data_IF_280404601653
#
_entry.id   IF_280404601653
#
_cell.length_a   1.000
_cell.length_b   1.000
_cell.length_c   1.000
_cell.angle_alpha   90.00
_cell.angle_beta   90.00
_cell.angle_gamma   90.00
#
_symmetry.space_group_name_H-M   'P 1'
#
loop_
_entity.id
_entity.type
_entity.pdbx_description
1 polymer ?
#
# COMPACT_ATOMS: atom_id res chain seq x y z
N UNK A 1 12.25 6.07 59.96
CA UNK A 1 12.88 6.63 59.29
C UNK A 1 12.60 6.61 57.52
N UNK A 2 11.49 7.39 57.16
CA UNK A 2 10.57 7.78 55.96
C UNK A 2 11.52 8.80 55.24
N UNK A 3 12.18 8.15 54.18
CA UNK A 3 12.76 9.45 53.43
C UNK A 3 12.03 10.05 52.77
N UNK A 4 12.22 11.37 52.59
CA UNK A 4 10.80 11.70 51.33
C UNK A 4 12.18 12.04 50.03
N UNK A 5 11.73 11.58 49.36
CA UNK A 5 12.15 12.38 47.35
C UNK A 5 12.01 13.23 47.48
N UNK A 6 12.43 14.91 47.16
CA UNK A 6 12.29 15.42 46.62
C UNK A 6 12.27 15.70 44.92
N UNK A 7 10.62 15.67 44.29
CA UNK A 7 10.61 16.02 43.16
C UNK A 7 10.64 17.10 42.64
N UNK A 8 12.03 17.06 41.73
CA UNK A 8 11.75 18.87 41.64
C UNK A 8 11.44 18.58 40.13
N UNK A 9 10.66 20.06 40.27
CA UNK A 9 9.41 20.09 39.10
C UNK A 9 10.41 20.07 37.63
N UNK A 10 10.22 19.35 36.80
CA UNK A 10 10.57 19.47 35.26
C UNK A 10 10.16 20.32 34.50
N UNK A 11 10.73 21.92 34.30
CA UNK A 11 10.01 22.98 33.81
C UNK A 11 9.41 22.55 32.82
N UNK A 12 8.19 22.87 32.53
CA UNK A 12 7.20 22.77 31.52
C UNK A 12 7.84 23.54 30.07
N UNK A 13 8.95 23.18 29.46
CA UNK A 13 9.08 24.53 28.29
C UNK A 13 7.69 24.34 27.57
N UNK A 14 7.29 25.52 27.11
CA UNK A 14 6.12 26.06 26.49
C UNK A 14 6.28 26.27 25.35
N UNK A 15 6.93 25.56 24.60
CA UNK A 15 7.31 25.90 23.14
C UNK A 15 5.86 25.85 22.72
N UNK A 16 5.01 27.34 22.51
CA UNK A 16 4.10 27.62 21.45
C UNK A 16 4.43 27.14 20.14
N UNK A 17 3.97 25.58 19.73
CA UNK A 17 4.16 25.19 18.44
C UNK A 17 3.43 26.07 17.19
N UNK A 18 4.28 26.61 16.42
CA UNK A 18 3.54 27.82 15.80
C UNK A 18 2.70 26.96 15.10
N UNK A 19 1.15 27.72 14.62
CA UNK A 19 0.41 27.01 14.27
C UNK A 19 0.65 27.85 12.50
N UNK A 20 0.75 26.71 11.78
CA UNK A 20 0.91 27.03 10.33
C UNK A 20 -0.25 27.57 9.19
N UNK A 21 -0.51 28.51 8.58
CA UNK A 21 -1.82 28.62 7.53
C UNK A 21 -1.59 27.81 6.53
N UNK A 22 -2.64 27.71 6.38
CA UNK A 22 -2.15 26.57 4.91
C UNK A 22 -2.18 27.40 3.78
N UNK A 23 -2.00 28.55 3.36
CA UNK A 23 -1.52 29.41 2.54
C UNK A 23 -0.03 29.88 2.94
N UNK A 24 0.30 29.80 3.96
CA UNK A 24 2.16 29.59 4.41
C UNK A 24 2.72 27.95 4.26
N UNK A 25 2.07 26.90 3.89
CA UNK A 25 2.43 25.83 3.75
C UNK A 25 2.56 25.44 2.31
N UNK A 26 1.71 26.27 1.28
CA UNK A 26 1.46 26.54 -0.42
C UNK A 26 1.98 27.19 -0.70
N UNK A 27 3.02 28.76 0.23
CA UNK A 27 3.11 29.37 0.14
C UNK A 27 4.26 29.33 -1.76
N UNK A 28 5.07 28.12 -0.85
CA UNK A 28 6.21 27.72 -2.61
C UNK A 28 5.21 27.54 -3.74
N UNK A 29 5.37 28.10 -4.98
CA UNK A 29 4.98 27.56 -6.29
C UNK A 29 4.65 26.19 -6.92
N UNK A 30 5.89 24.91 -6.18
CA UNK A 30 6.07 23.75 -6.84
C UNK A 30 5.58 23.26 -5.65
N UNK A 31 5.62 23.34 -4.26
CA UNK A 31 4.38 22.63 -3.68
C UNK A 31 2.71 22.92 -3.79
N UNK A 32 2.70 24.45 -3.99
CA UNK A 32 1.34 24.69 -4.79
C UNK A 32 1.03 23.46 -5.74
N UNK A 33 1.85 23.65 -6.82
CA UNK A 33 1.85 22.66 -7.94
C UNK A 33 1.11 21.38 -7.33
N UNK A 34 2.08 20.94 -6.57
CA UNK A 34 1.75 19.72 -6.11
C UNK A 34 0.58 19.22 -5.26
N UNK A 35 0.26 20.11 -4.46
CA UNK A 35 -0.76 20.35 -4.19
C UNK A 35 -2.48 19.83 -4.97
N UNK A 36 -2.23 20.89 -5.76
CA UNK A 36 -3.26 20.84 -6.61
C UNK A 36 -3.40 19.89 -7.37
N UNK A 37 -2.42 19.25 -7.89
CA UNK A 37 -2.02 17.60 -8.44
C UNK A 37 -2.49 16.82 -7.81
N UNK A 38 -2.21 16.78 -6.47
CA UNK A 38 -2.91 15.65 -5.67
C UNK A 38 -4.43 15.68 -5.41
N UNK A 39 -4.39 17.02 -5.20
CA UNK A 39 -6.30 17.41 -4.41
C UNK A 39 -6.99 17.04 -5.34
N UNK A 40 -6.68 17.01 -6.77
CA UNK A 40 -7.45 16.61 -8.06
C UNK A 40 -8.23 15.24 -8.24
N UNK A 41 -7.13 14.24 -7.02
CA UNK A 41 -7.22 12.68 -6.80
C UNK A 41 -8.16 12.45 -5.80
N UNK A 42 -8.36 13.69 -4.72
CA UNK A 42 -9.33 13.67 -3.56
C UNK A 42 -11.03 13.05 -3.80
N UNK A 43 -11.31 12.60 -5.25
CA UNK A 43 -12.46 11.86 -5.46
C UNK A 43 -12.31 10.40 -5.34
N UNK A 44 -11.36 9.97 -5.42
CA UNK A 44 -10.92 8.38 -5.42
C UNK A 44 -11.61 8.14 -3.86
N UNK A 45 -12.62 7.07 -4.11
CA UNK A 45 -13.80 5.95 -2.80
C UNK A 45 -13.17 4.56 -3.82
N UNK A 46 -12.48 3.93 -2.68
CA UNK A 46 -12.00 2.52 -3.20
C UNK A 46 -13.23 1.73 -2.51
N UNK A 47 -12.87 0.50 -3.11
CA UNK A 47 -13.51 -0.86 -2.30
C UNK A 47 -12.76 -1.75 -3.03
N UNK A 48 -12.79 -2.57 -2.01
CA UNK A 48 -11.71 -4.20 -2.67
C UNK A 48 -12.79 -5.14 -2.58
N UNK A 49 -12.25 -6.06 -3.77
CA UNK A 49 -12.88 -7.20 -4.19
C UNK A 49 -12.04 -8.32 -4.29
N UNK A 50 -12.38 -9.56 -3.54
CA UNK A 50 -12.03 -10.88 -3.94
C UNK A 50 -12.71 -11.73 -5.20
N UNK A 51 -11.85 -12.00 -6.08
CA UNK A 51 -12.38 -12.24 -7.49
C UNK A 51 -12.71 -13.73 -7.68
N UNK A 52 -11.58 -14.79 -7.12
CA UNK A 52 -11.63 -15.97 -7.34
C UNK A 52 -10.88 -16.98 -6.25
N UNK A 53 -11.24 -17.83 -5.35
CA UNK A 53 -10.43 -18.31 -5.15
C UNK A 53 -9.60 -19.46 -5.56
N UNK A 54 -9.50 -19.71 -6.78
CA UNK A 54 -8.63 -20.54 -7.59
C UNK A 54 -7.19 -19.46 -7.59
N UNK A 55 -5.74 -20.03 -7.01
CA UNK A 55 -4.66 -19.55 -7.73
C UNK A 55 -3.85 -20.37 -8.00
N UNK A 56 -2.98 -20.50 -9.16
CA UNK A 56 -1.88 -21.57 -9.52
C UNK A 56 -0.88 -21.54 -8.61
N UNK A 57 -0.95 -20.93 -7.39
CA UNK A 57 0.38 -21.34 -6.72
C UNK A 57 -0.08 -20.94 -5.42
N UNK A 58 0.85 -22.04 -4.63
CA UNK A 58 0.32 -21.59 -3.37
C UNK A 58 1.96 -21.31 -2.01
N UNK A 59 1.32 -20.01 -1.54
CA UNK A 59 2.45 -19.51 -0.96
C UNK A 59 2.40 -19.57 0.22
N UNK A 60 3.89 -19.55 1.32
CA UNK A 60 3.84 -19.54 2.31
C UNK A 60 2.96 -18.50 3.02
N UNK A 61 2.35 -18.24 4.11
CA UNK A 61 1.51 -17.14 4.61
C UNK A 61 0.94 -16.26 3.94
N UNK A 62 0.15 -16.72 2.92
CA UNK A 62 -0.58 -16.35 2.01
C UNK A 62 -2.14 -15.84 2.86
N UNK A 63 -2.46 -14.84 3.34
CA UNK A 63 -3.24 -14.49 4.27
C UNK A 63 -5.25 -14.40 3.03
N UNK A 64 -4.71 -14.88 2.07
CA UNK A 64 -6.26 -15.63 1.06
C UNK A 64 -6.61 -16.88 1.72
N UNK A 65 -5.52 -17.77 2.03
CA UNK A 65 -5.24 -19.04 2.18
C UNK A 65 -5.22 -19.65 3.74
N UNK A 66 -4.66 -18.86 4.34
CA UNK A 66 -4.51 -19.03 5.79
C UNK A 66 -5.51 -18.64 6.70
N UNK A 67 -6.60 -17.70 6.18
CA UNK A 67 -7.74 -16.96 6.22
C UNK A 67 -8.98 -18.20 5.72
N UNK A 68 -9.69 -18.05 6.54
CA UNK A 68 -11.60 -18.41 6.09
C UNK A 68 -11.89 -18.01 4.85
N UNK A 69 -11.23 -17.77 3.71
CA UNK A 69 -12.20 -16.80 2.72
C UNK A 69 -12.75 -17.77 1.69
N UNK A 70 -11.68 -19.14 1.88
CA UNK A 70 -12.45 -20.45 0.78
C UNK A 70 -13.51 -20.86 1.41
N UNK A 71 -14.33 -20.86 2.11
CA UNK A 71 -15.66 -21.44 2.47
C UNK A 71 -16.49 -20.71 1.80
N UNK A 72 -16.43 -19.90 1.36
CA UNK A 72 -17.50 -18.66 0.89
C UNK A 72 -17.99 -19.57 -0.19
N UNK A 73 -19.15 -19.39 -0.99
CA UNK A 73 -19.63 -19.58 -2.58
C UNK A 73 -18.66 -18.67 -3.58
N UNK A 74 -18.30 -19.21 -4.35
CA UNK A 74 -17.51 -18.54 -5.78
C UNK A 74 -18.75 -17.98 -6.41
N UNK A 75 -19.08 -16.83 -7.25
CA UNK A 75 -20.06 -16.64 -8.10
C UNK A 75 -19.22 -16.10 -9.18
N UNK A 76 -19.04 -16.69 -10.31
CA UNK A 76 -18.60 -16.29 -11.87
C UNK A 76 -19.45 -15.73 -12.97
N UNK A 77 -20.68 -15.51 -12.45
CA UNK A 77 -21.84 -14.63 -13.31
C UNK A 77 -21.00 -12.98 -13.54
N UNK A 78 -20.70 -13.23 -14.69
CA UNK A 78 -20.37 -11.58 -15.23
C UNK A 78 -21.55 -10.69 -14.71
N UNK A 79 -22.59 -11.34 -15.09
CA UNK A 79 -24.01 -9.96 -14.90
C UNK A 79 -24.27 -9.93 -12.99
N UNK A 80 -24.27 -10.97 -12.43
CA UNK A 80 -23.85 -10.53 -11.21
C UNK A 80 -22.61 -9.23 -10.89
N UNK A 81 -21.62 -9.49 -11.46
CA UNK A 81 -20.41 -8.50 -11.41
C UNK A 81 -20.52 -7.63 -11.67
N UNK A 82 -21.36 -7.43 -12.70
CA UNK A 82 -21.75 -5.90 -13.51
C UNK A 82 -22.93 -5.41 -12.38
N UNK A 83 -23.68 -5.94 -12.32
CA UNK A 83 -24.92 -4.97 -10.83
C UNK A 83 -24.32 -5.13 -10.03
N UNK A 84 -23.22 -5.63 -9.32
CA UNK A 84 -22.00 -5.46 -7.84
C UNK A 84 -21.58 -3.75 -8.82
N UNK A 85 -21.17 -4.36 -9.88
CA UNK A 85 -19.95 -2.69 -9.94
C UNK A 85 -21.10 -1.53 -10.10
N UNK A 86 -22.63 -1.85 -10.60
CA UNK A 86 -23.15 -0.32 -10.83
C UNK A 86 -24.16 -0.20 -9.70
N UNK A 87 -23.86 -1.15 -8.53
CA UNK A 87 -24.24 -0.68 -7.44
C UNK A 87 -23.18 0.07 -6.57
N UNK A 88 -22.36 -0.60 -6.67
CA UNK A 88 -20.67 0.64 -6.37
C UNK A 88 -20.82 1.73 -6.50
N UNK A 89 -20.56 2.19 -8.36
CA UNK A 89 -20.47 3.23 -8.94
C UNK A 89 -21.97 4.52 -7.91
N UNK A 90 -23.12 3.64 -8.41
CA UNK A 90 -23.96 4.34 -7.46
C UNK A 90 -24.08 4.50 -6.45
N UNK A 91 -22.92 3.76 -5.33
CA UNK A 91 -22.62 4.17 -3.87
C UNK A 91 -21.51 5.46 -3.88
N UNK A 92 -21.39 5.73 -4.83
CA UNK A 92 -19.97 6.55 -4.84
C UNK A 92 -18.59 6.06 -5.25
N UNK A 93 -18.68 4.96 -5.43
CA UNK A 93 -17.00 4.19 -5.40
C UNK A 93 -16.67 4.32 -6.64
N UNK A 94 -15.67 4.65 -6.74
CA UNK A 94 -15.04 5.60 -8.18
C UNK A 94 -13.55 4.67 -8.79
N UNK A 95 -13.38 4.19 -7.20
CA UNK A 95 -11.85 2.72 -7.71
C UNK A 95 -11.96 1.55 -7.10
N UNK A 96 -11.62 0.61 -7.82
CA UNK A 96 -12.00 -0.86 -7.31
C UNK A 96 -10.21 -1.23 -7.19
N UNK A 97 -10.06 -2.09 -6.68
CA UNK A 97 -9.04 -2.97 -5.83
C UNK A 97 -9.33 -4.37 -6.03
N UNK A 98 -9.22 -5.20 -7.38
CA UNK A 98 -9.12 -5.99 -7.58
C UNK A 98 -8.11 -7.31 -7.43
N UNK A 99 -8.25 -8.58 -6.37
CA UNK A 99 -7.32 -9.08 -5.71
C UNK A 99 -8.41 -10.55 -5.65
N UNK A 100 -7.96 -11.03 -4.58
CA UNK A 100 -8.58 -12.77 -4.03
C UNK A 100 -7.36 -13.45 -4.35
N UNK A 101 -7.68 -14.90 -4.57
CA UNK A 101 -6.32 -15.57 -4.93
C UNK A 101 -5.67 -15.65 -5.89
N UNK A 102 -6.17 -15.26 -7.14
CA UNK A 102 -5.56 -14.84 -8.68
C UNK A 102 -6.44 -14.36 -9.36
N UNK A 103 -6.77 -12.99 -9.43
CA UNK A 103 -7.55 -12.31 -10.92
C UNK A 103 -6.96 -12.86 -12.17
N UNK A 104 -5.91 -12.88 -12.46
CA UNK A 104 -5.60 -13.12 -14.49
C UNK A 104 -6.56 -14.62 -14.18
N UNK A 105 -6.72 -15.39 -13.56
CA UNK A 105 -7.70 -16.53 -13.95
C UNK A 105 -8.87 -16.49 -14.20
N UNK A 106 -9.73 -15.09 -14.19
CA UNK A 106 -10.75 -14.64 -14.38
C UNK A 106 -10.93 -13.50 -15.34
N UNK A 107 -10.48 -13.47 -15.87
CA UNK A 107 -10.38 -12.00 -17.22
C UNK A 107 -11.63 -11.55 -17.11
N UNK A 108 -12.84 -12.41 -17.91
CA UNK A 108 -14.40 -12.00 -17.91
C UNK A 108 -14.83 -10.98 -16.78
N UNK A 109 -14.45 -11.04 -15.70
CA UNK A 109 -14.55 -10.51 -14.69
C UNK A 109 -13.74 -9.60 -14.20
N UNK A 110 -12.98 -9.06 -14.60
CA UNK A 110 -11.79 -8.33 -14.92
C UNK A 110 -12.16 -7.14 -15.93
N UNK A 111 -12.55 -7.84 -17.13
CA UNK A 111 -13.97 -6.79 -18.32
C UNK A 111 -14.34 -5.86 -17.35
N UNK A 112 -15.28 -6.70 -17.09
CA UNK A 112 -16.89 -6.20 -16.35
C UNK A 112 -16.47 -5.40 -15.31
N UNK A 113 -15.33 -5.44 -14.65
CA UNK A 113 -15.08 -4.36 -13.18
C UNK A 113 -15.03 -2.93 -14.34
N UNK A 114 -13.68 -3.59 -15.22
CA UNK A 114 -12.77 -2.16 -16.21
C UNK A 114 -14.33 -1.38 -16.75
N UNK A 115 -15.54 -2.42 -17.46
CA UNK A 115 -16.28 -1.32 -18.29
C UNK A 115 -16.94 -0.37 -17.17
N UNK A 116 -17.38 -1.31 -16.24
CA UNK A 116 -18.60 -0.19 -15.34
C UNK A 116 -17.25 0.66 -14.39
N UNK A 117 -16.45 0.58 -14.00
CA UNK A 117 -15.47 1.53 -13.00
C UNK A 117 -14.48 1.41 -13.38
N UNK A 118 -13.64 2.58 -14.30
CA UNK A 118 -12.55 2.25 -15.38
C UNK A 118 -11.21 2.89 -14.38
N UNK A 119 -11.60 3.16 -13.22
CA UNK A 119 -10.12 3.17 -12.34
C UNK A 119 -9.99 1.92 -11.37
N UNK A 120 -8.91 1.70 -11.39
CA UNK A 120 -8.57 0.76 -10.47
C UNK A 120 -7.03 0.21 -10.51
N UNK A 121 -6.88 -0.92 -9.79
CA UNK A 121 -5.71 -1.99 -9.50
C UNK A 121 -6.12 -3.22 -9.59
N UNK A 122 -5.38 -4.08 -9.92
CA UNK A 122 -5.31 -5.74 -9.46
C UNK A 122 -3.89 -6.18 -9.23
N UNK A 123 -4.38 -6.54 -8.04
CA UNK A 123 -3.07 -7.49 -7.53
C UNK A 123 -3.06 -9.16 -7.82
N UNK A 124 -2.24 -9.38 -8.67
CA UNK A 124 -1.66 -10.15 -9.04
C UNK A 124 -0.25 -11.22 -9.16
N UNK A 125 -0.21 -12.67 -9.27
CA UNK A 125 1.40 -13.08 -8.92
C UNK A 125 1.98 -13.09 -10.47
N UNK A 126 1.66 -12.54 -11.89
CA UNK A 126 2.04 -11.82 -12.43
C UNK A 126 2.81 -13.11 -13.67
N UNK A 127 2.03 -14.26 -12.93
CA UNK A 127 2.45 -15.78 -14.28
C UNK A 127 1.48 -15.37 -15.29
N UNK A 128 0.48 -14.98 -15.17
CA UNK A 128 -0.32 -15.15 -16.46
C UNK A 128 -0.52 -13.62 -16.74
N UNK A 129 -0.71 -13.47 -17.72
CA UNK A 129 -0.81 -11.98 -18.49
C UNK A 129 -2.26 -11.74 -18.57
N UNK A 130 -2.18 -10.46 -18.03
CA UNK A 130 -3.82 -9.68 -17.97
C UNK A 130 -3.59 -8.72 -19.64
N UNK A 131 -5.05 -8.84 -20.35
CA UNK A 131 -5.65 -8.38 -21.40
C UNK A 131 -4.97 -7.23 -20.99
N UNK A 132 -4.60 -6.55 -22.56
CA UNK A 132 -4.51 -5.46 -22.84
C UNK A 132 -5.81 -4.22 -22.84
N UNK A 133 -6.43 -4.47 -22.84
CA UNK A 133 -7.90 -3.97 -22.83
C UNK A 133 -8.70 -3.55 -21.59
N UNK A 134 -7.78 -4.39 -20.22
CA UNK A 134 -8.18 -4.04 -19.02
C UNK A 134 -7.00 -2.91 -18.57
N UNK A 135 -7.30 -1.48 -18.61
CA UNK A 135 -6.33 -0.39 -18.40
C UNK A 135 -6.17 0.02 -17.13
N UNK A 136 -6.49 -1.05 -15.98
CA UNK A 136 -6.03 -0.72 -14.42
C UNK A 136 -4.61 -0.74 -14.42
N UNK A 137 -4.07 -0.24 -13.11
CA UNK A 137 -2.48 -0.43 -12.86
C UNK A 137 -2.67 -2.32 -12.44
N UNK A 138 -1.14 -2.80 -12.50
CA UNK A 138 -1.28 -4.43 -12.59
C UNK A 138 0.05 -3.93 -11.71
N UNK A 139 -0.64 -4.30 -9.97
CA UNK A 139 0.61 -4.83 -9.16
C UNK A 139 0.96 -6.07 -9.03
N UNK A 140 2.13 -6.26 -9.33
CA UNK A 140 3.09 -7.70 -9.30
C UNK A 140 3.94 -8.20 -8.58
N UNK A 141 3.09 -9.19 -7.33
CA UNK A 141 3.61 -9.40 -6.62
C UNK A 141 5.14 -10.09 -6.82
N UNK A 142 5.97 -9.69 -6.28
CA UNK A 142 7.55 -10.27 -6.04
C UNK A 142 8.38 -10.50 -4.91
N UNK A 143 8.48 -11.54 -4.66
CA UNK A 143 9.04 -12.06 -3.16
C UNK A 143 10.75 -12.61 -3.58
N UNK A 144 11.52 -12.06 -4.14
CA UNK A 144 12.64 -12.12 -4.41
C UNK A 144 13.36 -12.19 -5.52
N UNK A 145 14.45 -13.37 -5.80
CA UNK A 145 14.48 -14.39 -6.75
C UNK A 145 13.64 -15.09 -7.14
N UNK A 146 13.76 -15.94 -7.89
CA UNK A 146 13.68 -17.33 -9.01
C UNK A 146 13.95 -18.86 -7.55
N UNK A 147 14.95 -18.83 -6.73
CA UNK A 147 15.22 -19.78 -5.98
C UNK A 147 14.30 -19.22 -4.56
N UNK A 148 14.29 -18.22 -3.63
CA UNK A 148 13.56 -17.83 -2.73
C UNK A 148 12.17 -17.71 -3.11
N UNK A 149 11.21 -17.17 -4.25
CA UNK A 149 10.26 -17.62 -4.94
C UNK A 149 9.89 -19.15 -5.03
N UNK A 150 10.88 -19.70 -5.33
CA UNK A 150 10.07 -21.57 -5.36
C UNK A 150 10.28 -22.12 -3.90
N UNK A 151 11.35 -21.92 -2.95
CA UNK A 151 10.68 -21.89 -1.49
C UNK A 151 9.38 -21.38 -0.98
N UNK A 152 8.80 -19.82 -0.78
CA UNK A 152 8.22 -19.23 -0.64
C UNK A 152 6.83 -19.52 -0.80
N UNK A 153 6.86 -18.93 -2.51
CA UNK A 153 5.78 -18.94 -2.78
C UNK A 153 5.39 -20.15 -4.02
N UNK A 154 6.23 -21.38 -3.62
CA UNK A 154 5.67 -23.02 -4.51
C UNK A 154 6.15 -22.33 -5.84
N UNK A 155 6.63 -21.64 -6.53
CA UNK A 155 6.74 -21.54 -7.96
C UNK A 155 8.08 -21.19 -8.77
N UNK A 156 8.44 -21.76 -9.61
CA UNK A 156 9.65 -22.04 -10.07
C UNK A 156 9.78 -20.81 -11.10
N UNK A 157 10.76 -20.33 -11.99
CA UNK A 157 11.10 -19.31 -12.58
C UNK A 157 10.04 -17.99 -12.23
N UNK A 158 9.69 -18.14 -10.86
CA UNK A 158 8.67 -16.74 -11.28
C UNK A 158 9.07 -15.15 -11.68
N UNK A 159 10.10 -14.87 -11.18
CA UNK A 159 10.50 -13.44 -10.89
C UNK A 159 10.67 -13.40 -12.67
N UNK A 160 11.51 -14.46 -13.65
CA UNK A 160 11.50 -14.69 -15.18
C UNK A 160 10.34 -14.05 -15.90
N UNK A 161 9.60 -14.74 -15.48
CA UNK A 161 7.86 -14.95 -16.02
C UNK A 161 7.27 -13.79 -15.68
N UNK A 162 7.40 -13.50 -14.92
CA UNK A 162 6.78 -11.75 -14.14
C UNK A 162 7.36 -10.87 -15.41
N UNK A 163 8.77 -10.79 -15.59
CA UNK A 163 9.19 -9.85 -16.18
C UNK A 163 8.74 -9.84 -18.03
N UNK A 164 9.23 -11.60 -18.44
CA UNK A 164 9.01 -11.50 -19.39
C UNK A 164 7.01 -11.16 -20.17
N UNK A 165 6.33 -11.46 -18.96
CA UNK A 165 4.85 -10.96 -18.95
C UNK A 165 5.04 -9.47 -19.02
N UNK A 166 5.60 -8.71 -18.65
CA UNK A 166 4.70 -7.50 -18.18
C UNK A 166 6.11 -6.14 -18.14
N UNK A 167 7.32 -6.62 -18.85
CA UNK A 167 8.29 -5.85 -19.32
C UNK A 167 7.81 -4.94 -20.42
N UNK A 168 7.88 -3.48 -19.93
CA UNK A 168 7.45 -2.30 -21.16
C UNK A 168 5.96 -2.10 -21.04
N UNK A 169 5.39 -3.28 -20.27
CA UNK A 169 3.56 -2.61 -19.74
C UNK A 169 3.50 -1.53 -18.82
N UNK A 170 3.11 -0.34 -19.62
CA UNK A 170 2.81 0.99 -18.53
C UNK A 170 2.20 0.87 -17.68
N UNK A 171 1.19 -0.16 -17.47
CA UNK A 171 0.05 -0.32 -16.29
C UNK A 171 0.90 -1.49 -15.30
N UNK A 172 2.13 -1.65 -15.29
CA UNK A 172 2.78 -2.80 -14.42
C UNK A 172 3.84 -2.07 -13.39
N UNK A 173 3.60 -2.61 -11.97
CA UNK A 173 4.32 -1.83 -10.81
C UNK A 173 4.82 -3.58 -10.18
N UNK A 174 5.84 -3.59 -10.35
CA UNK A 174 6.45 -5.01 -9.39
C UNK A 174 6.39 -4.14 -8.29
N UNK A 175 5.88 -5.04 -7.31
CA UNK A 175 5.71 -4.75 -5.75
C UNK A 175 6.69 -5.82 -5.01
N UNK A 176 8.09 -5.06 -4.52
CA UNK A 176 8.56 -5.97 -3.84
C UNK A 176 8.36 -6.17 -2.64
N UNK A 177 7.96 -7.49 -1.70
CA UNK A 177 7.35 -7.76 -0.47
C UNK A 177 8.64 -7.92 0.31
N UNK A 178 9.48 -7.34 0.90
CA UNK A 178 10.25 -7.70 2.14
C UNK A 178 9.92 -9.17 3.02
N UNK A 179 10.34 -9.98 3.35
CA UNK A 179 10.47 -10.39 4.17
C UNK A 179 11.95 -10.67 5.00
N UNK A 180 11.78 -11.30 6.03
CA UNK A 180 13.45 -11.55 6.70
C UNK A 180 14.08 -12.36 6.00
N UNK A 181 13.63 -13.19 4.63
CA UNK A 181 14.16 -13.86 3.89
C UNK A 181 14.87 -13.70 2.94
N UNK A 182 14.30 -12.63 2.09
CA UNK A 182 14.64 -11.98 1.08
C UNK A 182 15.15 -10.41 1.43
N UNK A 183 15.87 -10.05 2.09
CA UNK A 183 16.60 -8.69 1.98
C UNK A 183 17.11 -8.37 1.38
N UNK A 184 18.69 -8.87 1.95
CA UNK A 184 19.94 -9.49 0.85
C UNK A 184 19.46 -9.76 -0.62
N UNK A 185 18.59 -9.84 -1.29
CA UNK A 185 18.61 -10.53 -2.68
C UNK A 185 17.77 -9.19 -3.40
N UNK A 186 16.96 -7.68 -2.21
CA UNK A 186 15.84 -6.82 -2.76
C UNK A 186 17.29 -6.12 -3.62
N UNK A 187 18.21 -6.18 -3.76
CA UNK A 187 19.24 -5.20 -4.88
C UNK A 187 19.49 -6.52 -5.71
N UNK A 188 20.07 -7.28 -6.32
CA UNK A 188 19.43 -8.53 -6.89
C UNK A 188 18.30 -8.48 -8.29
N UNK A 189 17.18 -8.49 -7.78
CA UNK A 189 15.94 -7.99 -7.97
C UNK A 189 15.83 -7.27 -8.75
N UNK A 190 16.14 -5.80 -7.55
CA UNK A 190 15.75 -4.44 -8.44
C UNK A 190 16.25 -4.07 -9.51
N UNK A 191 17.88 -4.53 -9.03
CA UNK A 191 18.35 -4.66 -10.64
C UNK A 191 18.61 -4.90 -12.09
N UNK A 192 17.38 -6.28 -11.91
CA UNK A 192 17.44 -7.14 -13.01
C UNK A 192 15.84 -6.40 -13.50
N UNK A 193 14.80 -5.98 -12.78
CA UNK A 193 13.92 -5.35 -13.10
C UNK A 193 14.45 -4.00 -13.50
N UNK A 194 15.22 -2.89 -13.11
CA UNK A 194 15.68 -1.74 -13.83
C UNK A 194 16.15 -1.72 -14.95
N UNK A 195 17.05 -2.98 -14.90
CA UNK A 195 17.88 -3.26 -16.09
C UNK A 195 16.86 -3.44 -17.60
N UNK A 196 15.58 -3.63 -17.48
CA UNK A 196 14.28 -3.57 -17.84
C UNK A 196 13.34 -3.18 -18.35
N UNK A 197 13.75 -1.65 -17.49
CA UNK A 197 13.11 -0.86 -17.60
C UNK A 197 11.84 -0.96 -16.73
N UNK A 198 11.43 -1.67 -15.87
CA UNK A 198 10.11 -1.75 -15.32
C UNK A 198 10.35 -0.50 -13.87
N UNK A 199 9.38 -0.21 -13.60
CA UNK A 199 8.88 0.13 -12.40
C UNK A 199 8.62 -0.95 -11.20
N UNK A 200 8.90 -0.26 -10.41
CA UNK A 200 8.71 -1.04 -8.82
C UNK A 200 8.71 -0.51 -7.65
N UNK A 201 8.20 -0.62 -6.45
CA UNK A 201 7.62 -0.25 -5.46
C UNK A 201 7.86 -1.36 -3.92
N UNK A 202 8.13 -0.76 -2.95
CA UNK A 202 7.99 -2.14 -1.79
C UNK A 202 7.08 -2.08 -0.74
N UNK A 203 6.60 -3.15 -0.60
CA UNK A 203 5.86 -3.56 0.47
C UNK A 203 6.30 -4.39 1.63
N UNK A 204 6.09 -4.46 3.06
CA UNK A 204 6.21 -5.08 3.62
C UNK A 204 5.65 -6.38 4.43
N UNK A 205 6.05 -7.44 4.37
CA UNK A 205 5.44 -8.84 4.74
C UNK A 205 4.26 -8.43 6.10
N UNK A 206 3.03 -8.72 6.14
CA UNK A 206 2.17 -8.41 7.33
C UNK A 206 1.38 -9.59 7.74
N UNK A 207 2.17 -10.18 9.14
CA UNK A 207 1.34 -11.57 9.06
C UNK A 207 -0.28 -12.01 8.79
N UNK A 208 -0.71 -12.42 8.73
CA UNK A 208 -2.24 -13.38 8.59
C UNK A 208 -2.13 -13.45 10.55
N UNK A 209 -3.56 -13.34 10.71
CA UNK A 209 -4.32 -13.64 12.34
C UNK A 209 -3.79 -14.71 12.79
N UNK A 210 -2.63 -15.24 13.63
CA UNK A 210 -2.02 -16.51 14.11
C UNK A 210 -1.12 -17.43 13.51
N UNK A 211 -0.62 -16.57 12.02
CA UNK A 211 0.34 -16.80 11.85
C UNK A 211 2.05 -17.23 12.51
N UNK A 212 2.26 -17.80 12.57
CA UNK A 212 3.84 -18.12 13.60
C UNK A 212 5.08 -18.36 12.62
N UNK A 213 4.58 -18.43 11.74
CA UNK A 213 5.90 -18.81 10.88
C UNK A 213 6.47 -17.55 10.65
N UNK A 214 8.21 -18.24 9.36
CA UNK A 214 9.41 -17.29 9.85
C UNK A 214 9.17 -16.10 8.67
N UNK A 215 8.27 -15.70 8.36
CA UNK A 215 8.21 -14.52 7.42
C UNK A 215 7.69 -13.32 8.33
N UNK A 216 8.02 -13.32 9.66
CA UNK A 216 7.47 -12.63 10.31
C UNK A 216 8.37 -11.69 10.45
N UNK A 217 8.69 -10.05 10.17
CA UNK A 217 9.17 -9.66 10.83
C UNK A 217 9.98 -9.55 12.30
N UNK A 218 10.73 -9.38 12.60
CA UNK A 218 11.64 -8.84 13.92
C UNK A 218 11.66 -7.62 14.12
N UNK A 219 12.30 -6.86 15.48
CA UNK A 219 12.60 -5.29 14.59
C UNK A 219 13.86 -5.10 14.02
N UNK A 220 15.29 -6.23 13.89
CA UNK A 220 15.86 -6.03 13.33
C UNK A 220 15.99 -6.15 12.21
N UNK A 221 14.72 -7.36 11.61
CA UNK A 221 14.78 -7.40 10.06
C UNK A 221 13.69 -5.72 9.19
N UNK A 222 12.82 -5.53 10.26
CA UNK A 222 12.19 -4.46 9.98
C UNK A 222 13.48 -2.86 9.62
N UNK A 223 14.10 -2.76 10.04
CA UNK A 223 15.26 -1.69 10.30
C UNK A 223 16.30 -1.90 9.07
N UNK A 224 16.31 -3.55 9.04
CA UNK A 224 17.63 -3.85 7.83
C UNK A 224 16.66 -3.82 6.20
N UNK A 225 15.43 -4.00 6.55
CA UNK A 225 14.40 -3.37 5.63
C UNK A 225 14.86 -2.37 4.97
N UNK A 226 14.58 -1.48 5.79
CA UNK A 226 14.55 -0.10 5.56
C UNK A 226 15.47 0.73 4.91
N UNK A 227 16.29 0.41 5.75
CA UNK A 227 18.07 0.24 4.93
C UNK A 227 18.02 -0.02 3.63
N UNK A 228 17.34 -1.36 2.91
CA UNK A 228 17.81 -1.68 2.04
C UNK A 228 16.80 -1.04 0.72
N UNK A 229 15.50 -0.36 1.73
CA UNK A 229 14.59 0.41 0.63
C UNK A 229 15.17 1.54 0.33
N UNK A 230 15.96 2.50 1.32
CA UNK A 230 16.60 3.70 1.33
C UNK A 230 17.40 3.52 0.19
N UNK A 231 18.31 2.79 0.23
CA UNK A 231 19.83 2.67 -0.56
C UNK A 231 19.44 2.13 -2.16
N UNK A 232 18.27 1.17 -2.27
CA UNK A 232 17.76 1.00 -3.45
C UNK A 232 17.01 2.38 -4.18
N UNK A 233 16.14 3.28 -3.26
CA UNK A 233 15.97 4.78 -3.87
C UNK A 233 17.08 5.59 -4.31
N UNK A 234 17.94 5.29 -3.97
CA UNK A 234 19.11 6.03 -4.00
C UNK A 234 19.89 5.46 -5.30
N UNK A 235 19.71 4.42 -5.54
CA UNK A 235 20.33 3.82 -6.67
C UNK A 235 19.70 3.85 -7.67
N UNK A 236 18.18 3.29 -7.36
CA UNK A 236 17.57 3.01 -8.61
C UNK A 236 15.86 4.70 -8.32
N UNK A 237 16.56 5.56 -8.72
CA UNK A 237 15.63 6.89 -8.43
C UNK A 237 14.46 6.18 -9.69
N UNK A 238 15.00 6.04 -10.88
CA UNK A 238 13.89 6.33 -11.96
C UNK A 238 13.05 5.10 -12.42
N UNK A 239 13.39 3.81 -11.56
CA UNK A 239 12.50 2.73 -11.62
C UNK A 239 11.71 2.46 -10.36
N UNK A 240 12.55 2.87 -8.85
CA UNK A 240 11.72 2.82 -7.40
C UNK A 240 10.73 3.93 -7.53
N UNK A 241 9.31 3.59 -7.50
CA UNK A 241 8.29 4.52 -6.68
C UNK A 241 8.05 4.59 -5.50
N UNK A 242 9.05 5.10 -4.80
CA UNK A 242 8.92 5.66 -3.33
C UNK A 242 9.57 6.35 -2.84
N UNK A 243 9.47 6.73 -1.24
CA UNK A 243 9.76 7.80 -0.67
C UNK A 243 10.61 7.78 0.57
N UNK A 244 11.39 8.31 1.16
CA UNK A 244 11.94 8.02 2.24
C UNK A 244 10.81 8.18 3.47
N UNK A 245 9.66 8.80 3.51
CA UNK A 245 8.49 9.14 4.03
C UNK A 245 7.74 7.30 4.27
N UNK A 246 7.08 6.57 3.16
CA UNK A 246 7.32 5.66 3.54
C UNK A 246 7.87 4.62 3.58
N UNK A 247 9.09 5.10 3.33
CA UNK A 247 10.58 3.65 4.03
C UNK A 247 10.00 3.78 5.97
N UNK A 248 9.86 5.11 6.80
CA UNK A 248 9.82 5.39 7.80
C UNK A 248 8.43 4.90 8.06
N UNK A 249 7.35 5.42 7.24
CA UNK A 249 6.04 5.16 7.30
C UNK A 249 5.66 3.46 7.75
N UNK A 250 6.10 2.67 6.39
CA UNK A 250 5.78 1.36 6.91
C UNK A 250 6.74 0.65 7.98
N UNK A 251 7.90 0.97 8.41
CA UNK A 251 8.80 -0.10 9.41
C UNK A 251 8.22 0.61 10.52
N UNK A 252 7.82 2.03 10.96
CA UNK A 252 7.59 2.18 12.31
C UNK A 252 6.08 2.22 12.63
N UNK A 253 4.84 2.43 11.38
CA UNK A 253 3.56 2.41 11.41
C UNK A 253 3.32 3.64 11.58
N UNK A 254 4.19 4.93 11.46
CA UNK A 254 4.12 6.14 12.20
C UNK A 254 3.14 6.83 11.33
N UNK A 255 3.26 6.76 10.62
CA UNK A 255 2.82 8.01 9.58
C UNK A 255 0.73 7.61 9.76
N UNK A 256 0.70 6.45 10.04
CA UNK A 256 -0.73 5.68 10.10
C UNK A 256 -1.48 5.98 11.21
N UNK A 257 -0.62 5.84 12.05
CA UNK A 257 -1.73 5.97 13.72
C UNK A 257 -1.25 7.45 14.64
N UNK A 258 0.17 7.63 14.35
CA UNK A 258 0.12 9.36 15.46
C UNK A 258 -0.55 10.03 14.60
N UNK A 259 0.11 10.43 13.23
CA UNK A 259 -0.89 11.54 12.50
C UNK A 259 -2.41 11.78 12.38
N UNK A 260 -3.06 10.98 12.80
CA UNK A 260 -4.04 10.35 12.93
C UNK A 260 -5.15 10.46 14.58
N UNK A 261 -4.10 10.71 15.40
CA UNK A 261 -4.51 10.23 17.05
C UNK A 261 -5.48 8.88 16.89
N UNK A 262 -5.54 8.26 16.32
CA UNK A 262 -6.00 6.68 16.09
C UNK A 262 -5.55 5.84 17.03
N UNK A 263 -6.54 5.62 18.46
CA UNK A 263 -6.21 4.74 19.19
C UNK A 263 -6.42 3.31 18.48
N UNK A 264 -7.33 3.04 17.27
CA UNK A 264 -7.15 1.75 16.84
C UNK A 264 -6.91 1.98 15.56
N UNK A 265 -6.31 1.21 14.77
CA UNK A 265 -5.45 1.09 13.20
C UNK A 265 -6.86 0.91 12.46
N UNK A 266 -7.57 2.00 11.93
CA UNK A 266 -8.58 2.11 11.26
C UNK A 266 -7.70 2.70 10.28
N UNK A 267 -6.66 1.90 9.34
CA UNK A 267 -6.07 2.05 8.02
C UNK A 267 -7.11 2.37 7.13
N UNK A 268 -7.80 2.29 7.15
CA UNK A 268 -9.16 2.37 6.30
C UNK A 268 -10.22 3.21 6.38
N UNK A 269 -10.43 4.75 7.22
CA UNK A 269 -11.31 5.51 7.68
C UNK A 269 -12.11 5.72 6.35
N UNK A 270 -13.27 5.35 6.45
CA UNK A 270 -14.68 5.66 5.38
C UNK A 270 -14.70 7.19 6.07
N UNK A 271 -14.25 7.87 5.89
CA UNK A 271 -15.36 9.09 6.43
C UNK A 271 -16.20 9.88 6.16
N UNK A 272 -16.73 8.38 4.78
CA UNK A 272 -18.31 8.49 4.46
C UNK A 272 -19.42 7.68 4.89
N UNK A 273 -19.02 6.56 5.74
CA UNK A 273 -19.83 6.23 6.72
C UNK A 273 -21.33 6.36 6.37
N UNK A 274 -21.75 7.71 6.97
CA UNK A 274 -23.10 8.08 7.00
C UNK A 274 -23.39 8.23 5.49
N UNK A 275 -22.85 8.44 4.80
CA UNK A 275 -23.17 9.05 3.25
C UNK A 275 -23.05 7.38 2.21
N UNK A 276 -23.02 6.13 2.79
CA UNK A 276 -22.65 4.96 2.27
C UNK A 276 -21.88 4.73 1.55
N UNK A 277 -20.74 6.11 1.23
CA UNK A 277 -19.62 5.51 0.61
C UNK A 277 -18.34 4.92 1.22
N UNK A 278 -18.56 4.20 2.22
CA UNK A 278 -17.48 3.57 3.14
C UNK A 278 -16.94 2.54 2.19
N UNK A 279 -15.69 2.30 2.35
CA UNK A 279 -15.13 0.99 1.90
C UNK A 279 -15.60 -0.04 2.32
N UNK A 280 -15.21 -1.09 1.13
CA UNK A 280 -16.07 -2.36 1.71
C UNK A 280 -15.34 -3.57 0.90
N UNK A 281 -14.66 -4.53 1.63
CA UNK A 281 -14.44 -5.44 0.96
C UNK A 281 -15.29 -6.72 0.49
N UNK A 282 -15.35 -7.05 -0.68
CA UNK A 282 -16.02 -8.08 -0.90
C UNK A 282 -15.62 -9.31 -1.19
N UNK A 283 -16.34 -10.10 -0.80
CA UNK A 283 -15.86 -11.88 -0.88
C UNK A 283 -16.11 -12.30 -2.70
N UNK A 284 -15.63 -13.66 -3.12
CA UNK A 284 -16.24 -13.93 -4.18
C UNK A 284 -17.85 -14.33 -4.13
N UNK A 285 -18.50 -14.40 -3.10
CA UNK A 285 -20.00 -14.75 -3.37
C UNK A 285 -20.50 -13.38 -2.84
N UNK A 286 -20.39 -12.08 -2.98
CA UNK A 286 -20.45 -10.87 -3.84
C UNK A 286 -21.10 -10.06 -2.61
N UNK A 287 -20.79 -10.89 -1.34
CA UNK A 287 -21.00 -10.58 0.02
C UNK A 287 -19.88 -9.59 0.70
N UNK A 288 -20.14 -8.72 1.55
CA UNK A 288 -19.23 -7.48 1.98
C UNK A 288 -19.08 -8.00 3.69
N UNK A 289 -17.92 -8.35 4.17
CA UNK A 289 -17.19 -8.69 5.80
C UNK A 289 -18.01 -7.22 6.22
N UNK A 290 -18.11 -5.99 6.63
CA UNK A 290 -18.48 -5.00 7.43
C UNK A 290 -18.03 -4.00 6.74
N UNK A 291 -18.70 -2.77 7.07
CA UNK A 291 -18.84 -1.42 6.77
C UNK A 291 -17.40 -1.21 6.90
N UNK A 292 -16.40 0.12 6.69
CA UNK A 292 -15.38 0.40 7.25
C UNK A 292 -14.57 -0.81 7.71
N UNK A 293 -14.20 -2.09 7.36
CA UNK A 293 -13.52 -2.62 7.71
C UNK A 293 -11.61 -2.15 6.70
N UNK A 294 -10.71 -2.86 7.49
CA UNK A 294 -9.92 -2.59 6.91
C UNK A 294 -9.42 -3.20 5.37
N UNK A 295 -8.20 -3.01 4.86
CA UNK A 295 -8.13 -3.82 3.21
C UNK A 295 -7.84 -5.15 3.56
N UNK A 296 -7.50 -5.68 4.60
CA UNK A 296 -6.98 -7.13 4.55
C UNK A 296 -7.59 -7.41 6.39
N UNK A 297 -8.75 -8.05 6.44
CA UNK A 297 -9.16 -8.09 7.28
C UNK A 297 -8.74 -9.19 8.29
N UNK A 298 -7.70 -10.36 7.47
CA UNK A 298 -7.22 -10.97 8.34
C UNK A 298 -5.76 -11.05 8.55
N UNK A 299 -5.30 -9.75 8.03
CA UNK A 299 -3.92 -9.47 8.81
C UNK A 299 -3.91 -9.22 10.60
N UNK A 300 -2.99 -9.56 11.22
CA UNK A 300 -2.78 -8.77 12.33
C UNK A 300 -2.49 -7.22 12.63
N UNK A 301 -3.12 -6.78 13.68
CA UNK A 301 -2.85 -5.60 12.81
C UNK A 301 -1.60 -4.82 13.77
N UNK A 302 -0.83 -5.99 14.59
CA UNK A 302 -0.63 -5.17 15.21
C UNK A 302 1.48 -5.74 14.29
N UNK A 303 1.13 -6.38 13.46
CA UNK A 303 2.40 -6.29 12.45
C UNK A 303 1.82 -5.89 11.17
N UNK A 304 0.76 -5.35 10.84
CA UNK A 304 0.11 -4.56 10.02
C UNK A 304 1.15 -3.77 9.36
N UNK A 305 1.33 -3.84 7.89
CA UNK A 305 2.45 -2.84 7.09
C UNK A 305 2.18 -2.70 6.00
N UNK A 306 1.17 -2.77 5.67
CA UNK A 306 -0.07 -2.45 4.11
C UNK A 306 0.35 -1.41 3.81
N UNK A 307 1.32 -1.21 2.93
CA UNK A 307 1.04 0.06 2.00
C UNK A 307 -0.49 0.64 1.52
N UNK A 308 -1.05 -0.08 0.95
CA UNK A 308 -2.32 0.01 1.05
C UNK A 308 -3.15 0.71 2.13
N UNK A 309 -3.40 0.27 2.94
CA UNK A 309 -3.94 0.79 4.10
C UNK A 309 -3.53 1.98 4.69
N UNK A 310 -2.26 2.59 4.13
CA UNK A 310 -1.60 4.05 4.24
C UNK A 310 -2.51 5.20 3.46
N UNK A 311 -2.93 4.84 2.37
CA UNK A 311 -3.39 5.49 1.36
C UNK A 311 -4.82 6.20 1.27
N UNK A 312 -5.60 5.78 1.34
CA UNK A 312 -7.36 5.59 1.59
C UNK A 312 -6.77 6.70 2.65
N UNK A 313 -6.52 7.11 3.67
CA UNK A 313 -6.51 7.76 5.06
C UNK A 313 -5.68 9.01 4.62
N UNK A 314 -4.39 8.45 3.76
CA UNK A 314 -3.54 9.34 3.55
C UNK A 314 -4.11 10.52 2.57
N UNK A 315 -4.53 10.38 1.24
CA UNK A 315 -5.61 11.19 0.40
C UNK A 315 -6.67 11.85 1.17
N UNK A 316 -7.37 11.36 2.67
CA UNK A 316 -8.61 12.31 2.78
C UNK A 316 -8.33 13.16 3.66
N UNK A 317 -7.48 13.10 4.83
CA UNK A 317 -7.25 13.44 5.72
C UNK A 317 -6.15 14.66 6.13
N UNK A 318 -4.74 13.91 5.94
CA UNK A 318 -3.66 14.58 6.27
C UNK A 318 -3.10 15.92 6.20
N UNK A 319 -3.82 16.71 5.25
CA UNK A 319 -3.21 18.03 5.10
C UNK A 319 -3.83 18.94 6.38
N UNK A 320 -4.73 18.39 7.02
CA UNK A 320 -5.14 18.86 8.12
C UNK A 320 -3.75 18.76 9.10
N UNK A 321 -3.50 18.02 9.35
CA UNK A 321 -2.52 17.22 10.55
C UNK A 321 -0.56 17.97 10.19
N UNK A 322 -0.34 18.30 8.81
CA UNK A 322 0.31 18.91 8.14
C UNK A 322 1.27 20.34 9.25
N UNK A 323 1.25 20.22 10.52
CA UNK A 323 1.26 21.39 10.77
C UNK A 323 3.10 22.18 10.82
N UNK A 324 3.67 21.75 9.86
CA UNK A 324 4.77 22.60 9.25
C UNK A 324 5.38 22.15 8.22
N UNK A 325 5.83 23.03 6.98
CA UNK A 325 6.32 22.60 6.05
C UNK A 325 6.86 21.38 5.43
N UNK A 326 8.11 20.89 6.55
CA UNK A 326 8.99 19.61 6.33
C UNK A 326 7.61 18.39 6.12
N UNK A 327 6.35 18.40 7.02
CA UNK A 327 5.61 17.68 7.64
C UNK A 327 4.68 17.36 6.02
N UNK A 328 4.51 18.90 5.65
CA UNK A 328 3.11 18.80 4.28
C UNK A 328 3.96 18.17 3.14
N UNK A 329 5.69 18.76 3.11
CA UNK A 329 6.31 18.04 1.91
C UNK A 329 6.12 16.42 1.83
N UNK A 330 6.79 15.83 3.23
CA UNK A 330 6.69 14.24 3.74
C UNK A 330 5.60 14.19 2.89
N UNK A 331 4.03 14.35 3.29
CA UNK A 331 3.09 14.19 3.38
C UNK A 331 2.78 14.12 1.63
N UNK A 332 3.26 15.19 0.91
CA UNK A 332 3.29 15.14 -0.80
C UNK A 332 3.67 14.09 -1.09
N UNK A 333 5.15 13.74 -0.69
CA UNK A 333 5.98 12.80 -1.48
C UNK A 333 5.03 11.52 -1.49
N UNK A 334 4.80 11.09 -0.07
CA UNK A 334 3.71 10.31 0.12
C UNK A 334 2.51 9.80 -0.85
N UNK A 335 2.15 10.80 -0.98
CA UNK A 335 0.80 10.68 -1.83
C UNK A 335 0.87 10.96 -3.75
N UNK A 336 2.25 11.29 -3.45
CA UNK A 336 2.76 11.84 -5.11
C UNK A 336 3.21 10.09 -5.54
N UNK A 337 3.79 9.64 -4.44
CA UNK A 337 4.41 8.45 -4.97
C UNK A 337 2.90 7.16 -5.02
N UNK A 338 1.73 7.34 -4.23
CA UNK A 338 0.75 6.60 -3.97
C UNK A 338 0.01 6.48 -5.35
N UNK A 339 -0.34 7.99 -5.78
CA UNK A 339 -0.80 8.32 -6.88
C UNK A 339 -0.34 7.46 -8.43
N UNK A 340 1.07 7.37 -8.15
CA UNK A 340 1.93 6.94 -9.42
C UNK A 340 1.82 5.61 -9.17
N UNK A 341 1.95 4.96 -8.25
CA UNK A 341 2.11 3.56 -8.09
C UNK A 341 0.35 2.97 -8.21
N UNK A 342 -0.57 3.52 -8.17
CA UNK A 342 -2.29 3.22 -7.75
C UNK A 342 -3.15 4.00 -8.83
N UNK A 343 -2.54 5.06 -9.84
CA UNK A 343 -3.76 5.32 -11.05
C UNK A 343 -2.91 5.62 -11.92
N UNK A 344 -3.26 4.62 -13.26
CA UNK A 344 -3.49 4.86 -14.57
C UNK A 344 -2.99 6.55 -15.12
N UNK A 345 -1.86 6.76 -15.85
CA UNK A 345 -1.61 8.08 -16.29
C UNK A 345 -1.51 9.31 -15.55
N UNK A 346 -0.98 8.84 -14.07
CA UNK A 346 -0.39 9.62 -13.41
C UNK A 346 0.89 9.82 -13.32
N UNK A 347 1.53 10.95 -13.75
CA UNK A 347 2.68 11.74 -13.68
C UNK A 347 3.58 12.12 -12.85
N UNK A 348 4.46 11.19 -11.72
CA UNK A 348 4.82 11.92 -10.96
C UNK A 348 5.75 12.35 -11.35
N UNK A 349 5.73 13.85 -11.99
CA UNK A 349 6.37 14.84 -12.66
C UNK A 349 7.70 15.05 -11.37
N UNK A 350 8.81 14.50 -11.73
CA UNK A 350 9.89 13.80 -11.14
C UNK A 350 10.81 15.83 -10.59
N UNK A 351 10.77 16.37 -9.61
CA UNK A 351 10.69 17.02 -8.86
C UNK A 351 10.76 16.82 -7.14
N UNK A 352 11.57 15.47 -6.97
CA UNK A 352 11.47 15.26 -5.57
C UNK A 352 13.01 16.57 -5.11
N UNK A 353 12.21 17.23 -4.61
CA UNK A 353 13.14 18.16 -3.50
C UNK A 353 13.84 16.86 -2.68
N UNK A 354 14.68 16.68 -2.88
CA UNK A 354 15.50 15.34 -2.21
C UNK A 354 15.98 15.94 -0.67
N UNK A 355 14.96 16.39 -0.18
CA UNK A 355 15.23 16.99 1.16
C UNK A 355 15.26 16.08 2.51
N UNK A 356 16.49 15.71 2.70
CA UNK A 356 16.58 14.78 3.72
C UNK A 356 16.04 14.76 4.56
N UNK A 357 14.65 13.86 4.81
CA UNK A 357 14.41 14.09 5.79
C UNK A 357 14.89 13.29 7.15
N UNK A 358 15.49 14.07 7.91
CA UNK A 358 16.02 13.77 9.74
C UNK A 358 14.93 12.82 10.23
N UNK A 359 15.30 11.67 10.09
CA UNK A 359 14.47 11.13 10.91
C UNK A 359 13.94 11.98 12.17
N UNK A 360 12.77 11.44 12.53
CA UNK A 360 12.20 11.91 14.13
C UNK A 360 13.13 11.25 14.75
N UNK A 361 13.80 11.77 15.93
CA UNK A 361 14.49 11.32 17.10
C UNK A 361 13.34 10.59 17.77
N UNK A 362 13.63 8.75 17.36
CA UNK A 362 12.38 8.23 18.19
C UNK A 362 13.79 7.33 19.14
N UNK A 363 13.40 7.48 20.75
CA UNK A 363 13.74 6.75 21.77
C UNK A 363 13.32 5.38 21.53
N UNK A 364 14.38 4.18 20.61
CA UNK A 364 13.96 2.65 20.58
C UNK A 364 13.94 1.95 21.83
N UNK A 365 13.80 2.69 23.24
CA UNK A 365 13.32 1.77 24.02
C UNK A 365 11.70 1.61 24.41
N UNK A 366 10.73 2.64 23.29
CA UNK A 366 9.40 2.46 23.58
C UNK A 366 8.52 1.70 22.65
N UNK A 367 9.55 0.91 21.75
CA UNK A 367 8.70 -0.15 20.00
C UNK A 367 8.44 -1.72 21.07
#
# INVERSE_FOLDING_TARGET
LVAKHSTSPVGSINTKVREWKFSELTADPVVHDRWERVRSYFFLRESTYDMTHRCNIRCEGCYYFEGDKQHTAEIQDTEAWRGLMQAERKRGITYVVLAGAEPSLVPELLAVCFDEIPLGAIATNGIQRIAESVRYKIHISVWGNDDTSLNIRKAKHMLARQVENYQGDPRAIFVYTFTPHNITEAREVTEVLARKGCKLTFNMFSAPVGYKGPLRHTPQSLMQSREAMLDLLDRYPENVLYSPYNAVAHTFRLGLHDLYGCSYPRCNPSTDVGLGRSFRQYRTDLQWNREAACCVPDTDCADCRHYAAGSAVVTARMFRHACDPDRFNSWLDYVDTYLAVWVMDYDKSINLCQTPVAPPHFDLEEV
#
